data_IF_903153639796
#
_entry.id   IF_903153639796
#
_cell.length_a   1.000
_cell.length_b   1.000
_cell.length_c   1.000
_cell.angle_alpha   90.00
_cell.angle_beta   90.00
_cell.angle_gamma   90.00
#
_symmetry.space_group_name_H-M   'P 1'
#
loop_
_entity.id
_entity.type
_entity.pdbx_description
1 polymer ?
#
# COMPACT_ATOMS: atom_id res chain seq x y z
N UNK A 1 -21.28 19.27 0.20
CA UNK A 1 -22.08 19.09 1.53
C UNK A 1 -21.59 18.50 2.71
N UNK A 2 -22.37 18.93 4.14
CA UNK A 2 -21.39 17.93 5.25
C UNK A 2 -21.90 16.93 5.72
N UNK A 3 -21.40 16.36 5.97
CA UNK A 3 -21.31 14.55 7.24
C UNK A 3 -23.00 14.30 7.72
N UNK A 4 -23.30 15.32 8.56
CA UNK A 4 -24.26 15.76 9.66
C UNK A 4 -25.66 15.39 9.55
N UNK A 5 -26.12 15.75 7.80
CA UNK A 5 -27.87 16.26 7.82
C UNK A 5 -27.92 14.95 7.24
N UNK A 6 -29.01 14.22 8.50
CA UNK A 6 -29.60 12.99 8.20
C UNK A 6 -31.01 13.33 7.83
N UNK A 7 -31.18 13.17 6.60
CA UNK A 7 -32.66 13.76 6.66
C UNK A 7 -33.23 13.81 4.38
N UNK A 8 -34.06 13.09 4.33
CA UNK A 8 -35.03 12.52 3.58
C UNK A 8 -35.10 14.23 2.48
N UNK A 9 -34.79 15.15 2.95
CA UNK A 9 -34.56 16.39 2.52
C UNK A 9 -33.88 17.38 1.42
N UNK A 10 -33.30 16.50 0.70
CA UNK A 10 -32.31 16.71 -0.06
C UNK A 10 -32.27 15.56 -1.54
N UNK A 11 -33.17 14.85 -1.93
CA UNK A 11 -33.18 13.95 -2.89
C UNK A 11 -32.91 15.02 -3.96
N UNK A 12 -33.91 16.11 -4.12
CA UNK A 12 -33.87 17.05 -5.14
C UNK A 12 -32.46 17.95 -5.19
N UNK A 13 -31.86 18.27 -4.17
CA UNK A 13 -30.85 18.64 -4.22
C UNK A 13 -29.62 17.91 -4.48
N UNK A 14 -29.69 16.71 -4.23
CA UNK A 14 -28.62 15.80 -4.86
C UNK A 14 -28.80 15.01 -6.59
N UNK A 15 -29.82 15.30 -6.82
CA UNK A 15 -30.17 15.04 -8.31
C UNK A 15 -30.10 16.12 -9.11
N UNK A 16 -30.14 17.59 -8.71
CA UNK A 16 -29.63 18.87 -9.04
C UNK A 16 -28.15 18.87 -9.00
N UNK A 17 -27.24 18.46 -7.76
CA UNK A 17 -25.84 18.70 -8.09
C UNK A 17 -25.21 17.61 -9.12
N UNK A 18 -26.05 16.62 -9.31
CA UNK A 18 -25.46 15.17 -10.38
C UNK A 18 -25.65 15.82 -11.62
N UNK A 19 -27.02 16.53 -11.98
CA UNK A 19 -27.24 17.24 -13.17
C UNK A 19 -26.39 18.04 -13.72
N UNK A 20 -25.71 18.78 -12.72
CA UNK A 20 -24.82 20.19 -13.01
C UNK A 20 -23.40 19.86 -13.07
N UNK A 21 -23.49 18.39 -12.13
CA UNK A 21 -22.00 18.35 -12.24
C UNK A 21 -22.24 17.23 -13.89
N UNK A 22 -23.06 16.70 -14.27
CA UNK A 22 -22.73 15.89 -15.73
C UNK A 22 -23.53 17.17 -16.70
N UNK A 23 -23.61 18.95 -16.73
CA UNK A 23 -23.54 19.64 -17.73
C UNK A 23 -21.87 20.17 -17.55
N UNK A 24 -21.66 20.76 -16.74
CA UNK A 24 -20.31 21.04 -16.61
C UNK A 24 -18.97 20.37 -17.33
N UNK A 25 -18.98 18.89 -16.80
CA UNK A 25 -18.50 18.14 -17.54
C UNK A 25 -18.28 17.24 -18.56
N UNK A 26 -19.39 17.60 -19.52
CA UNK A 26 -19.32 17.49 -20.73
C UNK A 26 -18.92 18.15 -21.46
N UNK A 27 -18.88 19.94 -20.67
CA UNK A 27 -17.85 20.69 -21.61
C UNK A 27 -16.70 20.60 -21.87
N UNK A 28 -15.88 19.86 -21.32
CA UNK A 28 -14.46 19.83 -21.25
C UNK A 28 -13.68 19.30 -22.62
N UNK A 29 -13.34 20.15 -23.16
CA UNK A 29 -12.70 19.77 -24.70
C UNK A 29 -11.56 18.39 -23.97
N UNK A 30 -12.29 17.37 -25.37
CA UNK A 30 -11.92 15.93 -25.46
C UNK A 30 -10.17 15.92 -25.96
N UNK A 31 -9.74 15.65 -25.54
CA UNK A 31 -8.32 14.70 -26.07
C UNK A 31 -8.72 12.94 -26.24
N UNK A 32 -7.78 12.44 -26.52
CA UNK A 32 -8.06 10.62 -26.95
C UNK A 32 -8.16 9.56 -25.29
N UNK A 33 -7.45 10.41 -24.93
CA UNK A 33 -7.84 9.64 -23.11
C UNK A 33 -8.53 10.36 -22.27
N UNK A 34 -9.29 12.26 -22.53
CA UNK A 34 -9.91 13.19 -21.65
C UNK A 34 -11.38 12.62 -21.61
N UNK A 35 -11.64 11.81 -22.86
CA UNK A 35 -13.62 11.67 -22.95
C UNK A 35 -13.49 10.10 -21.65
N UNK A 36 -12.68 9.38 -21.55
CA UNK A 36 -12.79 8.04 -20.86
C UNK A 36 -12.43 8.43 -19.46
N UNK A 37 -11.66 9.14 -19.11
CA UNK A 37 -11.43 9.36 -17.75
C UNK A 37 -12.44 10.49 -16.99
N UNK A 38 -12.81 11.42 -17.85
CA UNK A 38 -14.08 12.10 -17.44
C UNK A 38 -15.39 11.11 -16.90
N UNK A 39 -15.16 10.37 -17.89
CA UNK A 39 -16.85 8.97 -17.67
C UNK A 39 -16.87 8.26 -16.46
N UNK A 40 -14.99 7.75 -16.05
CA UNK A 40 -15.35 7.36 -15.06
C UNK A 40 -15.48 8.25 -13.84
N UNK A 41 -14.80 9.45 -13.84
CA UNK A 41 -14.96 10.14 -12.87
C UNK A 41 -16.40 10.73 -12.17
N UNK A 42 -17.07 10.29 -13.39
CA UNK A 42 -18.60 10.61 -13.36
C UNK A 42 -19.06 9.71 -12.58
N UNK A 43 -18.62 8.25 -13.03
CA UNK A 43 -19.31 7.26 -12.21
C UNK A 43 -18.52 6.99 -10.26
N UNK A 44 -17.09 7.39 -10.44
CA UNK A 44 -16.97 7.67 -9.30
C UNK A 44 -17.41 8.69 -7.89
N UNK A 45 -18.59 9.74 -9.18
CA UNK A 45 -18.81 10.87 -8.48
C UNK A 45 -20.55 9.84 -7.38
N UNK A 46 -21.07 9.15 -8.68
CA UNK A 46 -21.98 8.88 -8.54
C UNK A 46 -22.21 8.06 -7.13
N UNK A 47 -20.66 6.87 -7.33
CA UNK A 47 -20.66 5.85 -6.48
C UNK A 47 -20.65 6.95 -4.56
N UNK A 48 -19.85 7.57 -5.11
CA UNK A 48 -19.61 8.76 -3.65
C UNK A 48 -20.90 8.75 -3.07
N UNK A 49 -22.00 10.00 -3.68
CA UNK A 49 -23.17 10.13 -3.64
C UNK A 49 -23.97 8.74 -2.84
N UNK A 50 -24.07 7.91 -3.69
CA UNK A 50 -24.18 6.67 -3.21
C UNK A 50 -23.95 6.28 -2.01
N UNK A 51 -22.61 6.39 -1.53
CA UNK A 51 -22.52 5.80 -0.25
C UNK A 51 -22.71 6.42 1.35
N UNK A 52 -23.02 8.25 0.72
CA UNK A 52 -23.46 8.86 1.59
C UNK A 52 -25.23 9.03 1.35
N UNK A 53 -25.60 8.58 0.74
CA UNK A 53 -27.37 8.88 0.80
C UNK A 53 -28.11 7.66 1.23
N UNK A 54 -28.57 7.95 1.96
CA UNK A 54 -29.71 6.45 2.51
C UNK A 54 -30.28 5.92 1.25
N UNK A 55 -30.77 6.38 0.50
CA UNK A 55 -31.17 6.03 -0.52
C UNK A 55 -30.59 4.62 -1.55
N UNK A 56 -30.65 3.30 -1.41
CA UNK A 56 -29.65 2.41 -2.44
C UNK A 56 -29.68 2.53 -3.59
N UNK A 57 -30.94 3.09 -4.18
CA UNK A 57 -30.81 3.23 -6.00
C UNK A 57 -29.89 3.65 -6.56
N UNK A 58 -29.29 4.84 -5.97
CA UNK A 58 -28.01 5.54 -6.26
C UNK A 58 -26.63 5.08 -6.16
N UNK A 59 -26.22 3.52 -5.40
CA UNK A 59 -25.26 2.70 -5.14
C UNK A 59 -25.69 2.02 -6.87
N UNK A 60 -27.00 0.99 -6.72
CA UNK A 60 -27.56 0.58 -8.04
C UNK A 60 -26.84 1.45 -9.22
N UNK A 61 -27.30 2.62 -9.51
CA UNK A 61 -27.08 3.52 -10.39
C UNK A 61 -25.41 3.70 -10.62
N UNK A 62 -25.02 3.88 -10.06
CA UNK A 62 -22.99 4.28 -9.63
C UNK A 62 -22.77 2.61 -10.41
N UNK A 63 -22.73 1.71 -9.88
CA UNK A 63 -22.62 0.03 -10.46
C UNK A 63 -23.04 -0.14 -11.91
N UNK A 64 -24.23 0.51 -12.10
CA UNK A 64 -24.39 0.58 -13.86
C UNK A 64 -24.06 0.89 -14.49
N UNK A 65 -23.40 2.57 -14.32
CA UNK A 65 -22.66 3.44 -14.76
C UNK A 65 -20.72 2.84 -15.26
N UNK A 66 -20.54 2.29 -13.57
CA UNK A 66 -18.92 1.92 -13.99
C UNK A 66 -19.44 0.54 -15.12
N UNK A 67 -20.06 -0.51 -15.28
CA UNK A 67 -20.33 -1.35 -16.10
C UNK A 67 -20.63 -0.43 -17.79
N UNK A 68 -21.62 0.40 -17.55
CA UNK A 68 -21.43 0.29 -19.46
C UNK A 68 -20.36 1.53 -19.68
N UNK A 69 -20.14 2.32 -18.66
CA UNK A 69 -18.10 2.92 -19.07
C UNK A 69 -17.30 1.49 -19.83
N UNK A 70 -17.45 0.47 -18.78
CA UNK A 70 -16.59 -0.16 -19.33
C UNK A 70 -16.89 -1.28 -20.48
N UNK A 71 -18.04 -0.62 -21.28
CA UNK A 71 -18.63 -1.82 -22.06
C UNK A 71 -18.34 -0.60 -23.47
N UNK A 72 -18.66 0.80 -22.85
CA UNK A 72 -18.43 1.77 -24.17
C UNK A 72 -16.88 2.54 -24.67
N UNK A 73 -16.36 1.69 -23.88
CA UNK A 73 -14.90 2.44 -23.94
C UNK A 73 -14.16 1.55 -24.55
N UNK A 74 -12.69 1.67 -25.60
CA UNK A 74 -11.75 0.94 -25.39
C UNK A 74 -11.32 0.48 -24.40
N UNK A 75 -10.89 -0.94 -24.50
CA UNK A 75 -10.22 -1.50 -22.96
C UNK A 75 -8.57 -0.75 -22.99
N UNK A 76 -9.01 -0.28 -21.44
CA UNK A 76 -7.94 0.65 -20.79
C UNK A 76 -7.94 0.24 -19.20
N UNK A 77 -7.04 1.26 -18.69
CA UNK A 77 -6.96 1.17 -17.47
C UNK A 77 -8.54 1.27 -16.88
N UNK A 78 -9.33 2.06 -17.18
CA UNK A 78 -9.85 2.65 -16.44
C UNK A 78 -11.21 2.01 -17.23
N UNK A 79 -11.10 0.86 -17.96
CA UNK A 79 -12.62 0.17 -18.19
C UNK A 79 -12.49 -1.23 -17.08
N UNK A 80 -11.25 -1.16 -16.96
CA UNK A 80 -10.92 -2.14 -16.11
C UNK A 80 -11.32 -1.94 -14.72
N UNK A 81 -10.93 -0.74 -14.65
CA UNK A 81 -11.19 -0.24 -12.99
C UNK A 81 -13.00 -0.07 -12.90
N UNK A 82 -13.17 0.29 -14.07
CA UNK A 82 -14.70 0.31 -14.00
C UNK A 82 -15.37 -1.13 -13.64
N UNK A 83 -14.93 -2.00 -14.20
CA UNK A 83 -15.74 -3.19 -13.84
C UNK A 83 -15.33 -3.97 -12.04
N UNK A 84 -14.40 -3.75 -11.85
CA UNK A 84 -14.07 -3.73 -10.51
C UNK A 84 -14.62 -3.12 -9.63
N UNK A 85 -14.70 -1.75 -9.52
CA UNK A 85 -15.46 -1.34 -8.72
C UNK A 85 -17.05 -1.45 -8.53
N UNK A 86 -17.45 -1.90 -10.04
CA UNK A 86 -19.06 -2.44 -10.04
C UNK A 86 -19.09 -3.80 -9.40
N UNK A 87 -18.37 -4.44 -9.37
CA UNK A 87 -18.35 -5.82 -8.72
C UNK A 87 -18.16 -5.36 -7.13
N UNK A 88 -17.62 -4.80 -6.94
CA UNK A 88 -17.41 -4.48 -4.91
C UNK A 88 -18.79 -3.59 -4.92
N UNK A 89 -19.40 -3.18 -5.65
CA UNK A 89 -21.26 -2.34 -5.46
C UNK A 89 -21.77 -3.33 -5.18
N UNK A 90 -21.81 -4.19 -6.21
CA UNK A 90 -22.73 -5.46 -6.41
C UNK A 90 -22.70 -6.11 -5.19
N UNK A 91 -21.11 -6.97 -5.19
CA UNK A 91 -21.00 -7.80 -4.22
C UNK A 91 -21.38 -7.33 -2.73
N UNK A 92 -20.29 -6.05 -1.96
CA UNK A 92 -20.36 -5.74 -0.87
C UNK A 92 -21.18 -4.73 -0.04
N UNK A 93 -21.54 -4.17 -1.09
CA UNK A 93 -22.91 -3.21 -1.12
C UNK A 93 -24.14 -3.29 -1.05
N UNK A 94 -24.35 -4.02 -2.49
CA UNK A 94 -25.96 -4.04 -2.87
C UNK A 94 -26.28 -5.85 -2.02
N UNK A 95 -25.07 -6.63 -1.84
CA UNK A 95 -25.39 -7.74 -2.12
C UNK A 95 -26.10 -9.23 -3.23
N UNK A 96 -25.99 -8.39 -4.36
CA UNK A 96 -26.52 -8.78 -5.54
C UNK A 96 -25.03 -9.48 -6.11
N UNK A 97 -25.14 -10.96 -5.93
CA UNK A 97 -24.07 -11.93 -5.88
C UNK A 97 -24.07 -12.28 -7.76
N UNK A 98 -25.48 -12.46 -8.29
CA UNK A 98 -25.77 -12.60 -9.82
C UNK A 98 -25.31 -11.67 -10.54
N UNK A 99 -25.38 -10.74 -9.96
CA UNK A 99 -24.92 -9.29 -11.09
C UNK A 99 -23.49 -9.16 -10.95
N UNK A 100 -22.58 -9.39 -9.36
CA UNK A 100 -21.22 -9.28 -9.04
C UNK A 100 -20.68 -10.48 -10.20
N UNK A 101 -21.10 -11.88 -10.22
CA UNK A 101 -20.57 -12.53 -11.17
C UNK A 101 -20.76 -12.53 -12.68
N UNK A 102 -21.47 -12.15 -13.16
CA UNK A 102 -21.78 -11.18 -14.55
C UNK A 102 -20.65 -10.03 -14.87
N UNK A 103 -20.58 -9.13 -13.76
CA UNK A 103 -19.56 -8.54 -13.65
C UNK A 103 -17.75 -8.94 -13.88
N UNK A 104 -17.86 -10.03 -12.99
CA UNK A 104 -16.57 -11.11 -13.24
C UNK A 104 -16.48 -11.53 -14.49
N UNK A 105 -17.24 -12.36 -14.97
CA UNK A 105 -17.10 -13.25 -15.79
C UNK A 105 -17.02 -11.91 -17.43
N UNK A 106 -17.26 -10.47 -17.24
CA UNK A 106 -16.95 -9.21 -18.06
C UNK A 106 -15.64 -8.75 -18.35
N UNK A 107 -14.94 -8.95 -16.76
CA UNK A 107 -13.77 -8.55 -16.77
C UNK A 107 -13.01 -9.48 -17.04
N UNK A 108 -13.01 -10.89 -16.99
CA UNK A 108 -12.53 -11.90 -18.00
C UNK A 108 -12.45 -11.74 -18.89
N UNK A 109 -13.61 -11.64 -19.60
CA UNK A 109 -13.48 -11.95 -21.26
C UNK A 109 -13.28 -10.49 -22.03
N UNK A 110 -12.75 -9.48 -21.21
CA UNK A 110 -12.40 -8.21 -21.91
C UNK A 110 -11.08 -7.63 -21.45
N UNK A 111 -10.39 -8.11 -20.00
CA UNK A 111 -9.08 -7.79 -19.17
C UNK A 111 -8.82 -9.64 -19.20
N UNK A 112 -8.40 -10.04 -19.66
CA UNK A 112 -7.64 -11.57 -19.27
C UNK A 112 -6.77 -11.75 -18.78
N UNK A 113 -5.94 -10.19 -18.80
CA UNK A 113 -4.83 -9.72 -17.66
C UNK A 113 -4.75 -9.05 -16.45
N UNK A 114 -5.95 -9.14 -16.32
CA UNK A 114 -6.45 -7.88 -15.25
C UNK A 114 -6.19 -8.60 -13.79
N UNK A 115 -4.96 -6.90 -13.52
CA UNK A 115 -5.18 -7.76 -11.88
C UNK A 115 -6.26 -7.72 -10.80
N UNK A 116 -7.38 -7.42 -11.29
CA UNK A 116 -8.06 -7.38 -10.38
C UNK A 116 -9.13 -8.84 -10.24
N UNK A 117 -8.35 -10.01 -11.48
CA UNK A 117 -8.93 -11.42 -11.44
C UNK A 117 -8.55 -12.02 -10.53
N UNK A 118 -7.04 -11.64 -10.48
CA UNK A 118 -6.60 -12.30 -9.00
C UNK A 118 -7.15 -12.27 -7.53
N UNK A 119 -7.24 -10.92 -7.49
CA UNK A 119 -7.99 -10.61 -6.24
C UNK A 119 -9.64 -11.04 -6.37
N UNK A 120 -10.28 -11.09 -7.04
CA UNK A 120 -11.63 -11.77 -7.23
C UNK A 120 -11.83 -13.15 -7.12
N UNK A 121 -10.71 -13.74 -7.74
CA UNK A 121 -9.79 -15.45 -7.63
C UNK A 121 -9.78 -15.74 -5.99
N UNK A 122 -8.86 -14.64 -5.20
CA UNK A 122 -8.59 -14.75 -3.55
C UNK A 122 -10.26 -14.82 -3.05
N UNK A 123 -10.35 -13.91 -3.50
CA UNK A 123 -11.78 -13.61 -2.46
C UNK A 123 -13.08 -14.61 -2.62
N UNK A 124 -13.00 -15.30 -3.58
CA UNK A 124 -13.69 -16.71 -3.91
C UNK A 124 -13.05 -17.91 -3.61
N UNK A 125 -11.57 -17.60 -3.21
CA UNK A 125 -11.01 -19.02 -2.50
C UNK A 125 -11.36 -18.64 -0.56
N UNK A 126 -12.03 -18.38 0.01
CA UNK A 126 -12.42 -17.72 1.44
C UNK A 126 -12.34 -19.52 2.14
N UNK A 127 -11.49 -19.78 2.01
CA UNK A 127 -11.12 -21.38 2.43
C UNK A 127 -11.49 -21.32 3.68
N UNK A 128 -12.26 -22.91 4.22
CA UNK A 128 -12.83 -22.84 5.67
C UNK A 128 -11.46 -23.50 6.60
N UNK A 129 -11.41 -22.61 7.68
CA UNK A 129 -10.38 -22.37 8.71
C UNK A 129 -9.42 -23.81 8.90
N UNK A 130 -10.11 -25.47 7.75
CA UNK A 130 -9.47 -26.33 8.21
C UNK A 130 -8.45 -26.65 7.44
N UNK A 131 -8.27 -25.61 6.02
CA UNK A 131 -6.79 -25.51 4.81
C UNK A 131 -5.95 -25.14 5.36
N UNK A 132 -6.58 -23.37 6.50
CA UNK A 132 -5.03 -23.01 6.61
C UNK A 132 -4.08 -23.44 7.50
N UNK A 133 -4.79 -24.16 8.20
CA UNK A 133 -3.66 -25.35 9.43
C UNK A 133 -2.98 -26.31 8.39
N UNK A 134 -3.62 -26.64 7.06
CA UNK A 134 -2.56 -27.30 6.17
C UNK A 134 -1.43 -26.48 5.76
N UNK A 135 -2.14 -25.48 5.28
CA UNK A 135 -1.00 -25.09 4.49
C UNK A 135 -0.10 -23.81 5.27
N UNK A 136 -0.12 -23.69 6.86
CA UNK A 136 0.85 -23.08 7.10
C UNK A 136 1.42 -24.26 7.64
N UNK A 137 1.43 -25.31 7.80
CA UNK A 137 1.93 -26.24 8.00
C UNK A 137 3.20 -26.78 6.73
N UNK A 138 2.34 -27.03 5.47
CA UNK A 138 3.14 -26.85 4.48
C UNK A 138 3.95 -25.72 4.06
N UNK A 139 3.66 -24.81 4.53
CA UNK A 139 4.52 -23.16 4.52
C UNK A 139 5.73 -23.51 5.46
N UNK A 140 5.30 -24.35 6.29
CA UNK A 140 6.67 -24.24 7.52
C UNK A 140 7.58 -25.40 6.82
N UNK A 141 6.92 -26.17 6.56
CA UNK A 141 7.42 -27.37 5.73
C UNK A 141 8.58 -27.06 4.41
N UNK A 142 8.15 -26.10 3.87
CA UNK A 142 8.99 -25.75 2.74
C UNK A 142 10.11 -24.26 3.33
N UNK A 143 9.93 -23.66 4.55
CA UNK A 143 10.86 -22.72 5.12
C UNK A 143 12.07 -23.69 5.45
N UNK A 144 11.49 -24.24 6.38
CA UNK A 144 12.16 -26.14 7.22
C UNK A 144 13.11 -26.58 6.28
N UNK A 145 12.78 -26.98 4.44
CA UNK A 145 13.75 -27.02 3.75
C UNK A 145 14.44 -26.27 3.21
N UNK A 146 14.76 -24.52 3.48
CA UNK A 146 15.74 -24.20 2.83
C UNK A 146 16.41 -24.14 3.42
N UNK A 147 17.82 -23.98 2.38
CA UNK A 147 19.19 -23.37 3.20
C UNK A 147 19.34 -21.98 3.87
N UNK A 148 18.82 -21.13 2.95
CA UNK A 148 18.78 -19.93 3.54
C UNK A 148 17.24 -19.25 3.65
N UNK A 149 16.82 -18.33 4.83
CA UNK A 149 16.02 -17.60 5.06
C UNK A 149 15.93 -16.65 3.62
N UNK A 150 14.58 -16.62 3.26
CA UNK A 150 13.94 -15.23 2.12
C UNK A 150 13.86 -14.07 2.82
N UNK A 151 14.15 -13.12 2.61
CA UNK A 151 14.15 -11.90 2.63
C UNK A 151 13.68 -10.86 1.30
N UNK A 152 12.58 -10.51 1.69
CA UNK A 152 11.88 -9.33 0.84
C UNK A 152 12.17 -7.57 1.33
N UNK A 153 13.12 -6.99 0.01
CA UNK A 153 13.05 -5.20 0.32
C UNK A 153 11.74 -5.18 -0.21
N UNK A 154 10.99 -4.14 0.01
CA UNK A 154 10.09 -3.45 -0.33
C UNK A 154 10.78 -1.68 -0.26
N UNK A 155 11.11 -1.21 -1.63
CA UNK A 155 11.29 -0.17 -1.71
C UNK A 155 10.23 0.54 -1.94
N UNK A 156 9.61 1.78 -0.80
CA UNK A 156 8.31 2.50 -1.05
C UNK A 156 8.49 3.27 -2.43
N UNK A 157 6.97 3.64 -2.53
CA UNK A 157 6.61 4.29 -3.74
C UNK A 157 6.85 3.65 -5.16
N UNK A 158 7.34 5.00 -6.25
CA UNK A 158 7.26 4.51 -7.49
C UNK A 158 6.64 4.98 -8.73
N UNK A 159 6.98 4.73 -9.82
CA UNK A 159 6.15 5.59 -11.08
C UNK A 159 6.08 7.09 -10.68
N UNK A 160 4.45 6.89 -10.99
CA UNK A 160 3.93 8.21 -10.10
C UNK A 160 3.98 8.64 -9.03
N UNK A 161 3.92 7.64 -8.10
CA UNK A 161 4.23 8.57 -6.65
C UNK A 161 6.20 8.12 -6.39
N UNK A 162 6.10 9.83 -6.23
CA UNK A 162 7.15 10.12 -5.98
C UNK A 162 7.56 10.44 -4.60
N UNK A 163 6.70 9.91 -3.58
CA UNK A 163 6.65 9.81 -2.24
C UNK A 163 7.18 11.46 -1.75
N UNK A 164 7.89 11.76 -0.48
CA UNK A 164 8.41 12.61 -0.07
C UNK A 164 9.15 13.20 -0.93
N UNK A 165 9.20 14.77 -1.74
CA UNK A 165 10.21 15.65 -1.65
C UNK A 165 10.73 16.34 -0.76
N UNK A 166 11.92 16.12 -0.71
CA UNK A 166 12.91 17.11 0.01
C UNK A 166 13.38 17.94 -0.32
N UNK A 167 13.94 18.41 0.87
CA UNK A 167 15.43 19.35 0.29
C UNK A 167 16.04 19.32 -0.81
N UNK A 168 16.87 19.93 -1.97
CA UNK A 168 17.04 19.67 -2.93
C UNK A 168 16.26 18.80 -4.08
N UNK A 169 15.34 18.84 -4.14
CA UNK A 169 14.31 17.77 -4.85
C UNK A 169 15.06 16.45 -4.91
N UNK A 170 15.34 15.99 -2.96
CA UNK A 170 15.23 14.45 -2.88
C UNK A 170 14.14 14.04 -3.27
N UNK A 171 13.64 12.80 -3.78
CA UNK A 171 12.35 11.93 -4.07
C UNK A 171 13.07 11.02 -3.44
N UNK A 172 11.68 10.60 -2.40
CA UNK A 172 11.58 9.37 -1.45
C UNK A 172 12.24 7.82 -2.07
N UNK A 173 11.17 8.01 -3.76
CA UNK A 173 10.84 7.11 -4.13
C UNK A 173 12.75 6.61 -4.94
N UNK A 174 13.37 7.61 -4.91
CA UNK A 174 14.81 7.56 -5.86
C UNK A 174 15.82 6.64 -4.55
N UNK A 175 15.69 7.29 -3.77
CA UNK A 175 16.50 6.90 -2.44
C UNK A 175 16.24 5.94 -1.86
N UNK A 176 14.78 5.51 -1.76
CA UNK A 176 14.72 3.72 -1.35
C UNK A 176 14.98 2.77 -2.17
N UNK A 177 14.73 2.96 -3.72
CA UNK A 177 15.63 1.94 -4.35
C UNK A 177 16.88 2.22 -4.78
N UNK A 178 17.49 3.16 -4.39
CA UNK A 178 18.87 3.46 -4.10
C UNK A 178 19.33 2.13 -3.35
N UNK A 179 18.99 2.47 -1.85
CA UNK A 179 19.20 1.78 -0.82
C UNK A 179 18.50 0.21 -0.69
N UNK A 180 17.54 -0.31 -1.31
CA UNK A 180 17.55 -1.42 -1.08
C UNK A 180 18.01 -2.38 -2.05
N UNK A 181 18.74 -1.24 -3.45
CA UNK A 181 19.68 -2.08 -4.34
C UNK A 181 20.96 -2.25 -3.46
N UNK A 182 21.30 -1.64 -2.72
CA UNK A 182 22.78 -1.48 -2.60
C UNK A 182 22.76 -2.41 -1.05
N UNK A 183 21.32 -2.61 -0.33
CA UNK A 183 21.31 -3.56 0.72
C UNK A 183 20.97 -4.96 0.36
N UNK A 184 20.33 -5.49 -1.27
CA UNK A 184 20.63 -6.65 -1.93
C UNK A 184 21.89 -7.21 -1.74
N UNK A 185 22.76 -6.10 -2.95
CA UNK A 185 23.95 -6.59 -3.13
C UNK A 185 24.87 -6.96 -2.05
N UNK A 186 24.69 -6.29 -0.80
CA UNK A 186 25.43 -6.35 0.50
C UNK A 186 25.14 -7.96 1.35
N UNK A 187 23.33 -8.28 1.02
CA UNK A 187 22.96 -9.10 1.52
C UNK A 187 23.48 -10.29 0.82
N UNK A 188 23.58 -10.66 -0.20
CA UNK A 188 23.88 -11.73 -1.65
C UNK A 188 25.36 -11.61 -1.68
N UNK A 189 25.57 -10.95 -1.08
CA UNK A 189 27.25 -10.77 -0.86
C UNK A 189 27.98 -11.62 0.91
N UNK A 190 26.90 -11.16 1.93
CA UNK A 190 27.26 -11.89 2.68
C UNK A 190 26.48 -13.25 3.01
N UNK A 191 25.84 -13.55 1.85
CA UNK A 191 25.08 -15.13 2.52
C UNK A 191 24.46 -15.62 2.87
N UNK A 192 24.24 -14.63 3.80
CA UNK A 192 23.05 -15.00 4.75
C UNK A 192 21.63 -15.66 4.46
N UNK A 193 21.11 -14.70 3.42
CA UNK A 193 19.67 -14.64 3.09
C UNK A 193 19.50 -14.49 1.55
N UNK A 194 18.43 -15.37 0.83
CA UNK A 194 18.08 -15.06 -0.75
C UNK A 194 17.35 -13.68 -0.27
N UNK A 195 17.46 -12.68 -1.43
CA UNK A 195 17.03 -11.46 -1.55
C UNK A 195 16.01 -10.96 -2.37
N UNK A 196 14.70 -10.73 -2.27
CA UNK A 196 13.87 -10.04 -3.32
C UNK A 196 13.73 -8.64 -3.06
N UNK A 197 13.75 -7.90 -4.24
CA UNK A 197 12.20 -6.66 -4.38
C UNK A 197 11.17 -6.74 -4.91
N UNK A 198 10.28 -6.26 -3.77
CA UNK A 198 9.16 -5.61 -4.29
C UNK A 198 9.10 -5.11 -6.11
N UNK A 199 10.09 -4.04 -5.98
CA UNK A 199 10.32 -3.49 -7.75
C UNK A 199 11.58 -3.24 -7.51
N UNK A 200 12.63 -3.19 -8.89
CA UNK A 200 13.57 -3.63 -8.81
C UNK A 200 14.19 -2.27 -9.98
N UNK A 201 13.52 -1.44 -10.21
CA UNK A 201 13.20 -0.28 -11.24
C UNK A 201 12.22 1.40 -10.69
N UNK A 202 11.93 1.83 -11.33
CA UNK A 202 11.27 2.81 -10.79
C UNK A 202 9.80 2.64 -11.63
N UNK A 203 9.03 1.93 -10.67
CA UNK A 203 7.41 1.64 -10.76
C UNK A 203 6.80 1.99 -10.11
N UNK A 204 5.61 1.77 -10.13
CA UNK A 204 4.62 2.23 -9.53
C UNK A 204 4.17 0.89 -8.77
N UNK A 205 3.47 0.26 -7.96
CA UNK A 205 2.99 -0.93 -7.16
C UNK A 205 2.22 -0.64 -6.17
N UNK A 206 1.01 -0.92 -6.26
CA UNK A 206 -0.08 -0.83 -5.06
C UNK A 206 0.25 -1.81 -3.53
N UNK A 207 -0.24 -0.99 -2.73
CA UNK A 207 0.03 -1.40 -1.48
C UNK A 207 0.33 -3.05 -1.14
N UNK A 208 -0.88 -3.41 -1.39
CA UNK A 208 -1.64 -4.91 -1.06
C UNK A 208 -0.48 -5.59 -2.30
N UNK A 209 0.06 -5.65 -3.32
CA UNK A 209 0.33 -6.52 -4.05
C UNK A 209 2.24 -6.55 -3.85
N UNK A 210 2.70 -5.39 -2.97
CA UNK A 210 3.84 -5.30 -2.08
C UNK A 210 3.90 -6.64 -1.16
N UNK A 211 2.88 -6.67 -0.14
CA UNK A 211 2.27 -7.35 1.29
C UNK A 211 2.08 -9.03 0.36
N UNK A 212 1.36 -8.90 -1.50
CA UNK A 212 1.54 -10.38 -1.46
C UNK A 212 2.62 -11.38 -2.21
N UNK A 213 3.24 -10.57 -2.95
CA UNK A 213 4.41 -10.52 -3.23
C UNK A 213 5.55 -11.59 -2.71
N UNK A 214 5.57 -11.04 -0.91
CA UNK A 214 6.18 -11.41 -0.11
C UNK A 214 5.87 -12.75 0.62
N UNK A 215 4.41 -12.65 0.94
CA UNK A 215 3.98 -13.64 0.81
C UNK A 215 3.91 -15.37 -0.15
N UNK A 216 3.46 -14.75 -1.78
CA UNK A 216 4.12 -15.60 -2.52
C UNK A 216 5.32 -16.65 -2.54
N UNK A 217 5.83 -15.48 -1.98
CA UNK A 217 7.38 -16.32 -2.18
C UNK A 217 8.11 -16.52 -0.75
N UNK A 218 6.88 -16.82 0.06
CA UNK A 218 7.22 -17.75 1.94
C UNK A 218 8.02 -16.88 2.29
N UNK A 219 8.31 -15.19 2.43
CA UNK A 219 9.03 -14.74 2.81
C UNK A 219 9.49 -14.95 4.54
N UNK A 220 10.54 -15.06 4.85
CA UNK A 220 11.16 -15.39 6.39
C UNK A 220 11.25 -13.40 6.82
N UNK A 221 11.20 -12.74 6.15
CA UNK A 221 11.20 -11.09 6.71
C UNK A 221 10.83 -10.10 5.51
N UNK A 222 10.22 -9.54 5.89
CA UNK A 222 9.41 -8.04 4.85
C UNK A 222 10.20 -6.80 5.73
N UNK A 223 10.91 -6.36 4.64
CA UNK A 223 11.50 -4.79 5.19
C UNK A 223 10.59 -3.79 4.23
N UNK A 224 9.45 -3.34 4.60
CA UNK A 224 9.50 -2.14 3.36
C UNK A 224 10.85 -0.87 3.87
N UNK A 225 11.10 -0.01 3.00
CA UNK A 225 12.32 0.93 3.07
C UNK A 225 11.60 2.03 2.90
N UNK A 226 11.26 3.12 3.76
CA UNK A 226 11.14 5.03 3.38
C UNK A 226 11.71 5.77 3.96
N UNK A 227 11.62 6.39 3.62
CA UNK A 227 12.02 8.25 4.18
C UNK A 227 10.74 9.23 4.60
N UNK A 228 11.06 9.64 6.23
CA UNK A 228 10.13 10.38 6.54
C UNK A 228 10.16 11.77 5.97
N UNK A 229 9.53 12.54 6.08
CA UNK A 229 8.83 13.66 5.92
C UNK A 229 8.37 14.51 7.11
N UNK A 230 8.34 16.09 7.18
CA UNK A 230 7.85 16.95 8.39
C UNK A 230 7.76 17.60 7.82
N UNK A 231 6.44 18.02 7.59
CA UNK A 231 5.02 19.20 6.80
C UNK A 231 5.02 20.35 7.95
N UNK A 232 5.42 20.10 9.08
CA UNK A 232 5.30 21.45 10.34
C UNK A 232 6.43 21.84 10.74
N UNK A 233 5.77 23.12 10.12
CA UNK A 233 7.21 24.05 10.35
C UNK A 233 7.06 24.81 11.70
N UNK A 234 7.94 25.02 12.28
CA UNK A 234 9.40 24.96 12.01
C UNK A 234 10.21 23.33 11.50
N UNK A 235 10.41 22.74 10.45
CA UNK A 235 11.16 21.26 10.05
C UNK A 235 12.33 21.08 11.09
N UNK A 236 11.49 20.07 12.09
CA UNK A 236 12.21 19.87 13.33
C UNK A 236 12.29 18.51 13.43
N UNK A 237 11.45 17.61 12.78
CA UNK A 237 11.73 15.93 12.96
C UNK A 237 13.22 15.66 12.28
N UNK A 238 13.80 14.60 12.74
CA UNK A 238 15.02 13.97 11.96
C UNK A 238 15.07 12.62 12.72
N UNK A 239 15.80 11.73 12.27
CA UNK A 239 16.21 10.85 12.96
C UNK A 239 15.61 9.55 12.56
N UNK A 240 15.93 8.50 13.02
CA UNK A 240 15.42 6.70 12.20
C UNK A 240 14.24 6.62 13.09
N UNK A 241 13.55 5.89 12.50
CA UNK A 241 12.39 5.37 13.01
C UNK A 241 12.02 3.60 12.47
N UNK A 242 11.31 2.66 13.41
CA UNK A 242 11.24 1.40 12.45
C UNK A 242 9.31 1.42 13.18
N UNK A 243 8.67 1.08 12.28
CA UNK A 243 7.25 0.96 12.61
C UNK A 243 6.96 -0.70 12.25
N UNK A 244 5.74 -1.61 13.10
CA UNK A 244 5.23 -2.40 12.89
C UNK A 244 3.91 -2.44 12.47
N UNK A 245 3.16 -3.13 12.61
CA UNK A 245 1.91 -3.40 12.23
C UNK A 245 1.08 -3.24 14.09
N UNK A 246 0.03 -2.62 13.83
CA UNK A 246 -0.99 -2.37 14.87
C UNK A 246 -2.12 -1.98 14.23
N UNK A 247 -3.73 -2.92 14.54
CA UNK A 247 -4.78 -1.88 15.03
C UNK A 247 -4.46 -0.27 15.47
N UNK A 248 -3.69 -0.17 16.69
CA UNK A 248 -3.55 1.47 16.58
C UNK A 248 -2.49 2.12 16.54
N UNK A 249 -2.62 3.08 16.38
CA UNK A 249 -1.49 4.05 16.22
C UNK A 249 -0.82 4.61 17.67
N UNK A 250 0.75 4.62 17.47
CA UNK A 250 1.61 5.27 18.50
C UNK A 250 1.28 6.81 18.16
N UNK A 251 0.62 7.54 19.11
CA UNK A 251 0.67 8.99 19.01
C UNK A 251 1.31 9.93 18.19
N UNK A 252 2.70 9.31 17.72
CA UNK A 252 3.88 9.81 17.03
C UNK A 252 3.71 9.07 15.28
N UNK A 253 2.98 8.33 15.64
CA UNK A 253 2.69 7.22 14.35
C UNK A 253 1.92 7.85 13.26
N UNK A 254 0.96 8.85 13.26
CA UNK A 254 -0.47 8.85 13.08
C UNK A 254 -0.32 9.91 11.73
N UNK A 255 0.78 10.89 11.66
CA UNK A 255 0.96 11.60 10.44
C UNK A 255 1.83 10.93 9.16
N UNK A 256 2.70 9.61 9.51
CA UNK A 256 3.58 8.66 8.69
C UNK A 256 2.26 7.76 8.54
N UNK A 257 1.49 7.06 9.29
CA UNK A 257 0.38 6.02 8.63
C UNK A 257 -0.23 7.08 7.91
N UNK A 258 -0.67 8.44 8.20
CA UNK A 258 -1.76 9.41 6.77
C UNK A 258 -1.21 9.28 5.49
N UNK A 259 0.30 9.42 5.61
CA UNK A 259 1.14 9.60 4.09
C UNK A 259 1.34 8.41 3.87
N UNK A 260 1.90 7.22 4.35
CA UNK A 260 2.06 6.04 3.76
C UNK A 260 1.15 5.56 2.87
N UNK A 261 -0.05 5.71 3.69
CA UNK A 261 -1.42 4.91 3.42
C UNK A 261 -2.24 5.88 2.50
N UNK A 262 -1.87 7.39 2.04
CA UNK A 262 -2.63 8.14 1.05
C UNK A 262 -3.31 7.40 0.09
N UNK A 263 -2.05 6.35 -0.88
CA UNK A 263 -2.40 5.98 -2.11
C UNK A 263 -3.11 5.42 -1.89
N UNK A 264 -4.17 4.85 -1.17
CA UNK A 264 -5.19 3.81 -0.88
C UNK A 264 -6.43 5.06 -0.72
N UNK A 265 -6.84 5.98 0.16
CA UNK A 265 -7.67 6.89 0.50
C UNK A 265 -8.54 7.35 -0.54
N UNK A 266 -7.85 6.69 -1.91
CA UNK A 266 -9.17 6.63 -2.93
C UNK A 266 -10.18 5.57 -2.96
N UNK A 267 -9.60 4.45 -2.21
CA UNK A 267 -10.21 3.33 -2.78
C UNK A 267 -11.64 2.89 -1.81
N UNK A 268 -12.14 3.75 -1.09
CA UNK A 268 -13.25 3.91 -0.59
C UNK A 268 -14.15 2.69 0.62
N UNK A 269 -14.70 2.79 1.01
CA UNK A 269 -14.87 2.33 2.17
C UNK A 269 -15.38 0.98 2.18
N UNK A 270 -15.08 -0.38 1.12
CA UNK A 270 -15.26 -1.24 1.65
C UNK A 270 -14.07 -1.97 1.84
N UNK A 271 -12.94 -1.26 1.77
CA UNK A 271 -11.82 -1.62 2.31
C UNK A 271 -11.62 -1.78 3.63
N UNK A 272 -12.27 -1.14 4.57
CA UNK A 272 -12.19 -1.14 5.97
C UNK A 272 -12.69 -2.29 6.91
N UNK A 273 -13.86 -3.21 6.08
CA UNK A 273 -14.14 -4.29 6.67
C UNK A 273 -12.79 -5.22 5.93
N UNK A 274 -12.54 -5.26 5.44
CA UNK A 274 -11.47 -5.93 4.75
C UNK A 274 -10.20 -5.87 5.10
N UNK A 275 -9.81 -4.76 5.64
CA UNK A 275 -8.52 -4.61 6.67
C UNK A 275 -8.85 -5.15 8.32
N UNK A 276 -10.16 -5.08 8.58
CA UNK A 276 -10.25 -5.40 9.47
C UNK A 276 -10.04 -7.15 9.85
N UNK A 277 -10.34 -7.75 8.35
CA UNK A 277 -10.10 -9.22 8.79
C UNK A 277 -8.21 -9.09 8.51
N UNK A 278 -7.68 -8.41 7.22
CA UNK A 278 -6.01 -8.80 7.68
C UNK A 278 -5.83 -8.37 8.85
N UNK A 279 -5.99 -7.03 9.73
CA UNK A 279 -5.83 -7.42 10.74
C UNK A 279 -5.31 -8.15 12.03
N UNK A 280 -6.30 -9.49 11.68
CA UNK A 280 -6.96 -10.35 12.41
C UNK A 280 -5.92 -11.78 12.00
N UNK A 281 -5.18 -11.03 11.03
CA UNK A 281 -4.19 -12.23 10.40
C UNK A 281 -2.41 -11.86 10.96
N UNK A 282 -2.43 -10.62 11.01
CA UNK A 282 -1.51 -9.49 10.82
C UNK A 282 -0.50 -9.83 11.46
N UNK A 283 0.70 -10.22 11.89
CA UNK A 283 2.17 -10.71 12.17
C UNK A 283 2.76 -9.83 13.42
N UNK A 284 1.95 -9.12 13.75
CA UNK A 284 2.32 -8.26 14.81
C UNK A 284 3.21 -8.04 16.12
N UNK A 285 2.69 -9.18 17.00
CA UNK A 285 3.42 -9.62 17.84
C UNK A 285 4.99 -10.50 17.51
N UNK A 286 5.18 -11.12 16.18
CA UNK A 286 6.48 -11.88 16.16
C UNK A 286 7.16 -10.65 15.26
N UNK A 287 6.96 -9.67 15.08
CA UNK A 287 7.05 -8.40 13.63
C UNK A 287 8.33 -7.30 15.11
N UNK A 288 8.21 -7.19 16.25
CA UNK A 288 8.43 -6.68 17.34
C UNK A 288 10.03 -6.65 17.92
N UNK A 289 10.37 -8.31 18.18
CA UNK A 289 11.39 -8.66 18.39
C UNK A 289 12.72 -8.23 17.22
N UNK A 290 12.00 -8.33 16.09
CA UNK A 290 12.74 -8.22 14.69
C UNK A 290 12.93 -6.68 14.32
N UNK A 291 12.09 -6.03 14.40
CA UNK A 291 12.08 -4.83 14.57
C UNK A 291 12.68 -3.71 15.74
N UNK A 292 13.03 -4.68 16.94
CA UNK A 292 14.02 -4.06 17.77
C UNK A 292 15.48 -4.19 17.67
N UNK A 293 15.35 -5.68 16.82
CA UNK A 293 17.18 -6.00 16.82
C UNK A 293 17.47 -4.95 15.52
N UNK A 294 16.38 -5.02 14.35
CA UNK A 294 17.17 -4.04 13.30
C UNK A 294 17.67 -2.65 13.88
N UNK A 295 16.70 -1.94 14.29
CA UNK A 295 16.79 -0.99 14.87
C UNK A 295 17.98 -0.56 15.75
N UNK A 296 18.15 -1.42 17.04
CA UNK A 296 19.24 -1.52 17.57
C UNK A 296 20.73 -1.78 16.90
N UNK A 297 21.04 -2.68 16.24
CA UNK A 297 22.46 -2.63 15.33
C UNK A 297 22.56 -1.92 14.08
N UNK A 298 21.45 -1.33 13.53
CA UNK A 298 21.47 0.08 12.64
C UNK A 298 21.94 1.40 13.19
N UNK A 299 21.14 1.90 14.42
CA UNK A 299 21.74 2.87 15.35
C UNK A 299 23.56 2.65 16.04
N UNK A 300 23.60 1.66 16.55
CA UNK A 300 24.78 1.72 17.07
C UNK A 300 26.22 1.80 15.66
N UNK A 301 25.35 1.61 14.32
CA UNK A 301 26.71 1.39 13.63
C UNK A 301 26.62 3.06 12.80
N UNK A 302 25.81 3.73 12.71
CA UNK A 302 25.21 4.94 13.13
C UNK A 302 25.67 6.12 14.22
N UNK A 303 26.11 5.58 14.87
CA UNK A 303 26.35 6.53 16.38
C UNK A 303 27.73 6.99 16.34
N UNK A 304 28.76 5.36 16.02
CA UNK A 304 30.38 5.33 15.51
C UNK A 304 30.85 6.47 14.27
N UNK A 305 29.66 6.37 13.10
CA UNK A 305 30.03 6.59 11.81
C UNK A 305 29.84 8.26 11.20
N UNK A 306 28.54 8.26 11.89
CA UNK A 306 28.04 9.82 10.92
C UNK A 306 27.48 10.63 12.14
N UNK A 307 27.91 10.90 13.43
CA UNK A 307 27.33 11.29 14.48
C UNK A 307 25.89 11.19 14.94
N UNK A 308 25.50 10.83 16.16
CA UNK A 308 24.31 11.81 16.71
C UNK A 308 23.03 11.34 16.60
N UNK A 309 22.53 10.35 15.47
CA UNK A 309 21.30 9.56 14.66
C UNK A 309 20.06 10.09 15.97
N UNK A 310 19.29 10.78 16.32
CA UNK A 310 18.52 10.87 17.37
C UNK A 310 17.77 9.58 17.13
N UNK A 311 17.46 8.74 17.70
CA UNK A 311 17.15 7.19 17.61
C UNK A 311 15.91 7.75 17.63
N UNK A 312 14.86 7.31 17.08
CA UNK A 312 13.05 7.95 17.33
C UNK A 312 12.80 6.48 17.27
N UNK A 313 13.40 5.26 17.81
CA UNK A 313 12.82 3.96 18.41
C UNK A 313 11.43 3.16 17.15
N UNK A 314 11.14 2.24 18.02
CA UNK A 314 9.97 1.44 17.16
C UNK A 314 8.80 1.91 17.61
N UNK A 315 8.06 2.02 16.79
CA UNK A 315 6.66 2.33 16.97
C UNK A 315 5.99 1.53 16.30
N UNK A 316 4.39 1.62 16.38
CA UNK A 316 3.44 0.71 16.20
C UNK A 316 2.03 1.65 15.16
N UNK A 317 1.54 0.81 13.72
CA UNK A 317 0.37 1.22 13.20
C UNK A 317 0.06 1.01 12.03
N UNK A 318 -1.36 1.23 11.89
CA UNK A 318 -1.92 0.86 10.79
C UNK A 318 -1.36 0.82 9.28
N UNK A 319 -0.35 0.41 9.37
CA UNK A 319 0.44 0.48 8.07
C UNK A 319 -0.46 -0.39 6.67
N UNK A 320 -0.91 -0.16 5.66
CA UNK A 320 -1.21 -1.35 4.80
C UNK A 320 -0.59 -1.85 4.34
N UNK A 321 0.67 -1.61 3.60
CA UNK A 321 1.43 -2.44 3.26
C UNK A 321 2.21 -3.95 4.27
N UNK A 322 2.43 -3.26 5.55
CA UNK A 322 2.02 -4.01 6.91
C UNK A 322 1.48 -5.15 7.12
N UNK A 323 0.14 -4.89 6.37
CA UNK A 323 -1.34 -5.77 6.65
C UNK A 323 -1.38 -7.35 5.79
N UNK A 324 -1.83 -8.45 6.68
CA UNK A 324 -2.15 -9.12 5.71
C UNK A 324 -0.23 -10.15 5.60
N UNK A 325 1.07 -9.73 6.10
CA UNK A 325 2.00 -10.30 5.69
C UNK A 325 2.12 -11.73 6.77
N UNK A 326 2.64 -12.57 6.25
CA UNK A 326 2.46 -14.07 7.11
C UNK A 326 3.91 -13.98 7.89
N UNK A 327 4.73 -13.64 7.43
CA UNK A 327 6.32 -13.15 8.29
C UNK A 327 6.21 -12.19 9.27
N UNK A 328 7.54 -12.00 10.09
CA UNK A 328 7.85 -10.60 10.42
C UNK A 328 7.82 -9.48 9.38
N UNK A 329 7.13 -8.45 9.84
CA UNK A 329 7.42 -7.28 8.96
C UNK A 329 7.32 -5.86 9.45
N UNK A 330 8.47 -4.75 8.89
CA UNK A 330 8.91 -3.86 9.19
C UNK A 330 9.21 -2.97 8.41
N UNK A 331 8.72 -1.62 8.52
CA UNK A 331 8.88 -0.41 7.71
C UNK A 331 9.85 0.74 8.28
N UNK A 332 10.70 0.57 7.66
CA UNK A 332 12.37 1.25 8.13
C UNK A 332 11.90 3.04 7.63
N UNK A 333 11.79 3.55 8.68
CA UNK A 333 11.82 5.03 7.87
C UNK A 333 13.48 5.55 8.24
N UNK A 334 14.08 5.87 7.13
CA UNK A 334 15.67 5.87 6.91
C UNK A 334 15.75 7.29 8.13
N UNK A 335 15.50 8.50 7.77
CA UNK A 335 15.92 9.45 7.94
C UNK A 335 14.59 10.51 7.66
N UNK A 336 14.65 11.93 8.13
CA UNK A 336 14.16 13.01 7.16
C UNK A 336 14.38 13.49 5.88
N UNK A 337 13.78 13.18 4.79
CA UNK A 337 14.34 14.33 3.81
C UNK A 337 13.99 15.68 3.69
N UNK A 338 13.12 16.04 4.74
CA UNK A 338 12.57 17.85 4.93
C UNK A 338 13.91 18.30 6.21
N UNK A 339 14.33 17.69 6.73
CA UNK A 339 15.13 18.18 7.84
C UNK A 339 16.51 18.64 6.79
N UNK A 340 17.29 19.62 7.04
CA UNK A 340 18.40 19.83 6.52
C UNK A 340 19.32 19.29 6.81
N UNK A 341 19.61 18.27 7.75
CA UNK A 341 21.39 17.69 8.10
C UNK A 341 20.94 16.36 7.86
N UNK A 342 19.33 15.45 7.63
CA UNK A 342 19.21 14.40 7.18
C UNK A 342 19.13 14.36 5.89
N UNK A 343 18.70 15.40 5.27
CA UNK A 343 18.56 15.43 3.36
C UNK A 343 20.02 15.84 3.17
N UNK A 344 20.87 16.36 4.01
CA UNK A 344 22.52 16.54 3.42
C UNK A 344 23.19 14.91 3.64
N UNK A 345 22.51 13.85 4.82
CA UNK A 345 23.36 12.91 4.64
C UNK A 345 22.65 12.07 3.81
N UNK A 346 21.21 11.99 3.49
CA UNK A 346 20.43 11.30 2.46
C UNK A 346 21.33 11.63 0.76
N UNK A 347 21.39 12.87 0.97
CA UNK A 347 21.88 13.27 -0.57
C UNK A 347 23.17 12.47 -0.78
N UNK A 348 24.62 12.08 0.15
CA UNK A 348 25.63 11.20 0.27
C UNK A 348 25.40 9.99 -0.38
N UNK A 349 25.76 9.78 -1.18
CA UNK A 349 26.00 8.37 -2.01
C UNK A 349 27.21 7.29 -0.54
N UNK A 350 27.83 7.41 -0.04
CA UNK A 350 28.42 7.11 0.99
C UNK A 350 27.92 6.41 1.96
N UNK A 351 26.75 7.44 2.30
CA UNK A 351 25.80 7.21 3.80
C UNK A 351 24.91 6.39 3.99
N UNK A 352 24.07 6.42 2.29
CA UNK A 352 23.09 5.34 1.59
C UNK A 352 23.96 4.16 1.90
N UNK A 353 25.47 3.72 1.03
CA UNK A 353 26.25 2.76 1.29
C UNK A 353 25.47 2.46 2.39
N UNK A 354 26.40 3.00 3.71
CA UNK A 354 26.42 2.93 5.08
C UNK A 354 25.09 2.40 5.81
N UNK A 355 23.97 2.71 5.37
CA UNK A 355 22.67 2.32 5.77
C UNK A 355 22.90 1.00 5.26
N UNK A 356 22.70 0.51 3.80
CA UNK A 356 22.30 -0.25 3.28
C UNK A 356 23.49 -1.73 3.86
N UNK A 357 24.47 -1.55 4.03
CA UNK A 357 25.17 -2.21 5.13
C UNK A 357 24.70 -2.66 6.43
N UNK A 358 24.36 -1.72 7.02
CA UNK A 358 23.98 -1.65 8.17
C UNK A 358 22.64 -2.37 8.25
N UNK A 359 21.70 -2.15 7.66
CA UNK A 359 20.24 -3.13 7.09
C UNK A 359 21.01 -4.12 7.07
N UNK A 360 21.49 -4.55 5.90
CA UNK A 360 22.50 -6.22 5.66
C UNK A 360 22.64 -6.83 6.46
N UNK A 361 23.76 -6.46 7.62
CA UNK A 361 24.24 -7.06 8.92
C UNK A 361 23.22 -6.82 9.71
N UNK A 362 22.33 -6.28 10.15
CA UNK A 362 21.39 -6.32 10.84
C UNK A 362 20.26 -7.40 10.68
N UNK A 363 19.92 -7.63 9.45
CA UNK A 363 18.76 -8.60 8.82
C UNK A 363 19.86 -10.14 8.76
N UNK A 364 20.96 -10.07 8.55
CA UNK A 364 21.89 -11.14 9.18
C UNK A 364 22.15 -12.02 10.37
N UNK A 365 22.12 -10.67 11.58
CA UNK A 365 22.25 -10.98 12.74
C UNK A 365 20.95 -11.26 13.28
N UNK A 366 19.98 -11.19 12.59
CA UNK A 366 18.32 -11.58 13.12
C UNK A 366 17.87 -12.92 12.64
N UNK A 367 18.61 -13.10 11.57
CA UNK A 367 18.68 -14.84 11.47
C UNK A 367 19.33 -15.65 11.89
N UNK A 368 20.71 -15.71 12.40
CA UNK A 368 21.78 -16.25 12.67
C UNK A 368 21.40 -16.27 14.81
N UNK A 369 20.33 -16.26 15.13
CA UNK A 369 19.75 -16.48 16.25
C UNK A 369 18.45 -17.69 16.66
#
# INVERSE_FOLDING_TARGET
MRNTDHGFARRDDWNALKSDFDRLFLQVKQGEHGRDRVQYFRAVTYKEVGLRSPNVSFLHDAANQFVALAREIRPSQFGEESLYQAYLLYSDKLSLAKEADVVVQELKRRYPKSRYLYVLESKRQITPPRILRAQFAENASQKAARKLPVVVLDPGHGGEDDGAVGIGGLKEKNLTLSIAHETEKVLQGLGCAQVHLTRSFDTFLPLFERSEKANALHADLFVSIHLNADDHFPLKSQGMEIYTVSREASPEALGIVSRENASIDDLGGGLQSFLAELYQRGASAVSEPAARKLYNNMRSLFLSKWGGLRGRGVKQGPFYVLMGLEMPAVLLEVLFVTHPEDAMKLSNPQFRSDVATALAESICEYFEQ
#
